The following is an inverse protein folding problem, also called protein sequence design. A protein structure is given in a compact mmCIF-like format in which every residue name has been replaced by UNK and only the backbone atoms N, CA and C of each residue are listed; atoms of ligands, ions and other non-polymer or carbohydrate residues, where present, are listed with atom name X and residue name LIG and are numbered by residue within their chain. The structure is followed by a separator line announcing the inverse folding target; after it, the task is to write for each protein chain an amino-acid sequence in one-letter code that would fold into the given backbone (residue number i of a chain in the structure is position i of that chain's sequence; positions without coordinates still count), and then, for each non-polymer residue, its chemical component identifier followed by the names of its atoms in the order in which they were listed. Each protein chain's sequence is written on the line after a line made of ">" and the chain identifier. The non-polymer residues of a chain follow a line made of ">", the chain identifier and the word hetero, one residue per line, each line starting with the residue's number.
data_IF_258386427597
#
_entry.id   IF_258386427597
#
_cell.length_a   1.000
_cell.length_b   1.000
_cell.length_c   1.000
_cell.angle_alpha   90.00
_cell.angle_beta   90.00
_cell.angle_gamma   90.00
#
_symmetry.space_group_name_H-M   'P 1'
#
loop_
_entity.id
_entity.type
_entity.pdbx_description
1 polymer ?
#
# COMPACT_ATOMS: atom_id res chain seq x y z
N UNK A 1 22.62 -28.90 -16.29
CA UNK A 1 22.78 -27.47 -16.57
C UNK A 1 22.69 -26.95 -15.21
N UNK A 2 23.65 -26.87 -14.02
CA UNK A 2 23.33 -25.19 -13.11
C UNK A 2 22.90 -24.42 -14.01
N UNK A 3 22.28 -23.93 -13.85
CA UNK A 3 21.82 -22.21 -14.14
C UNK A 3 22.77 -21.29 -13.48
N UNK A 4 23.32 -20.95 -14.45
CA UNK A 4 24.29 -19.46 -14.59
C UNK A 4 23.97 -18.10 -14.05
N UNK A 5 22.43 -18.47 -13.93
CA UNK A 5 21.35 -17.48 -13.37
C UNK A 5 21.58 -17.12 -11.94
N UNK A 6 22.22 -15.75 -11.96
CA UNK A 6 22.53 -15.12 -11.11
C UNK A 6 21.10 -14.86 -9.69
N UNK A 7 20.75 -15.03 -8.30
CA UNK A 7 19.24 -15.16 -8.11
C UNK A 7 18.69 -14.05 -8.16
N UNK A 8 17.35 -14.01 -7.82
CA UNK A 8 16.59 -12.93 -7.89
C UNK A 8 16.37 -12.02 -6.79
N UNK A 9 16.45 -10.71 -7.54
CA UNK A 9 15.55 -9.98 -6.20
C UNK A 9 14.84 -8.59 -6.76
N UNK A 10 13.64 -8.29 -5.68
CA UNK A 10 12.59 -7.81 -5.94
C UNK A 10 12.92 -6.31 -5.51
N UNK A 11 12.73 -5.48 -5.54
CA UNK A 11 13.35 -4.20 -5.81
C UNK A 11 12.32 -2.75 -5.89
N UNK A 12 11.90 -2.35 -4.69
CA UNK A 12 10.97 -1.05 -3.70
C UNK A 12 11.60 -0.07 -3.86
N UNK A 13 11.00 0.98 -3.81
CA UNK A 13 11.98 2.54 -3.59
C UNK A 13 10.70 3.64 -3.28
N UNK A 14 10.89 4.63 -2.20
CA UNK A 14 10.40 5.25 -1.66
C UNK A 14 10.80 6.85 -2.69
N UNK A 15 9.57 7.36 -2.89
CA UNK A 15 9.69 8.58 -4.08
C UNK A 15 9.71 9.68 -2.96
N UNK A 16 9.40 9.91 -1.56
CA UNK A 16 9.29 10.64 -0.85
C UNK A 16 9.58 10.47 0.63
N UNK A 17 9.75 11.17 1.49
CA UNK A 17 10.12 10.75 3.44
C UNK A 17 8.81 10.28 3.56
N UNK A 18 8.16 9.26 3.96
CA UNK A 18 6.99 9.10 4.54
C UNK A 18 6.09 8.64 4.03
N UNK A 19 5.99 8.34 2.40
CA UNK A 19 5.68 7.57 1.22
C UNK A 19 6.18 6.08 1.74
N UNK A 20 4.99 5.10 1.33
CA UNK A 20 5.75 3.72 1.06
C UNK A 20 6.28 3.47 0.22
N UNK A 21 7.66 2.39 0.42
CA UNK A 21 7.89 1.98 -0.70
C UNK A 21 7.24 1.08 -1.49
N UNK A 22 7.29 1.35 -2.88
CA UNK A 22 6.83 0.50 -3.72
C UNK A 22 7.16 -0.20 -4.74
N UNK A 23 7.14 -1.22 -5.16
CA UNK A 23 7.57 -2.75 -5.93
C UNK A 23 7.68 -1.74 -7.53
N UNK A 24 8.85 -1.66 -8.13
CA UNK A 24 9.04 -1.27 -9.38
C UNK A 24 9.84 -2.18 -10.51
N UNK A 25 10.06 -3.74 -9.67
CA UNK A 25 10.44 -4.55 -11.04
C UNK A 25 11.80 -5.46 -9.59
N UNK A 26 12.35 -6.49 -10.73
CA UNK A 26 13.17 -7.54 -10.32
C UNK A 26 14.89 -7.53 -10.92
N UNK A 27 15.56 -7.66 -10.20
CA UNK A 27 17.07 -7.53 -10.95
C UNK A 27 18.18 -9.43 -10.74
N UNK A 28 18.87 -9.27 -11.42
CA UNK A 28 19.62 -10.49 -10.98
C UNK A 28 20.78 -9.89 -10.53
N UNK A 29 21.17 -10.68 -9.34
CA UNK A 29 22.59 -10.16 -8.86
C UNK A 29 23.12 -11.20 -7.59
N UNK A 30 24.48 -11.37 -7.44
CA UNK A 30 24.95 -12.12 -6.74
C UNK A 30 24.80 -11.96 -4.96
N UNK A 31 24.59 -10.83 -5.17
CA UNK A 31 24.43 -10.73 -3.64
C UNK A 31 23.27 -9.44 -3.04
N UNK A 32 23.27 -8.91 -2.02
CA UNK A 32 22.33 -7.50 -1.94
C UNK A 32 22.90 -6.45 -1.94
N UNK A 33 24.18 -6.24 -1.74
CA UNK A 33 24.94 -5.18 -2.03
C UNK A 33 25.08 -4.46 -4.10
N UNK A 34 25.35 -5.46 -4.42
CA UNK A 34 25.21 -5.80 -5.68
C UNK A 34 23.57 -5.33 -6.46
N UNK A 35 22.98 -6.32 -5.84
CA UNK A 35 21.91 -5.62 -6.07
C UNK A 35 21.08 -3.98 -5.97
N UNK A 36 21.29 -3.60 -4.94
CA UNK A 36 21.32 -2.32 -4.58
C UNK A 36 21.66 -1.31 -5.14
N UNK A 37 23.65 -1.48 -5.68
CA UNK A 37 23.75 -0.89 -7.16
C UNK A 37 23.25 -0.79 -8.38
N UNK A 38 22.98 -2.45 -8.89
CA UNK A 38 22.25 -1.88 -9.65
C UNK A 38 20.28 -2.00 -9.85
N UNK A 39 20.24 -1.74 -8.74
CA UNK A 39 18.48 -1.16 -8.83
C UNK A 39 19.11 0.34 -8.91
N UNK A 40 19.91 1.03 -8.23
CA UNK A 40 19.83 2.19 -7.92
C UNK A 40 20.02 2.37 -9.92
N UNK A 41 20.78 2.13 -10.57
CA UNK A 41 21.42 2.25 -11.67
C UNK A 41 19.94 1.91 -12.62
N UNK A 42 19.57 1.00 -12.28
CA UNK A 42 17.98 1.00 -13.44
C UNK A 42 17.06 1.60 -13.39
N UNK A 43 16.59 2.30 -11.67
CA UNK A 43 15.50 2.62 -11.12
C UNK A 43 15.61 3.95 -10.75
N UNK A 44 16.61 4.61 -10.21
CA UNK A 44 16.79 5.81 -9.80
C UNK A 44 17.49 7.10 -10.43
N UNK A 45 17.35 6.73 -12.02
CA UNK A 45 18.15 7.96 -13.08
C UNK A 45 16.87 8.99 -13.60
N UNK A 46 15.66 8.53 -13.34
CA UNK A 46 14.32 9.21 -13.26
C UNK A 46 13.18 10.08 -12.73
N UNK A 47 13.29 9.16 -11.55
CA UNK A 47 12.24 9.61 -10.62
C UNK A 47 12.81 9.76 -9.10
N UNK A 48 12.05 10.92 -8.23
CA UNK A 48 12.74 11.10 -7.19
C UNK A 48 12.92 10.01 -6.10
N UNK A 49 13.51 9.53 -5.86
CA UNK A 49 14.25 8.33 -5.05
C UNK A 49 15.01 8.46 -3.73
N UNK A 50 14.06 8.59 -2.57
CA UNK A 50 15.10 8.84 -1.07
C UNK A 50 15.48 7.20 -0.79
N UNK A 51 15.17 6.74 -0.65
CA UNK A 51 15.27 5.32 -0.03
C UNK A 51 14.96 3.74 -0.90
N UNK A 52 15.51 3.18 -1.24
CA UNK A 52 15.66 1.47 -1.82
C UNK A 52 15.83 0.57 -1.23
N UNK A 53 15.06 -0.41 -1.18
CA UNK A 53 15.11 -1.74 -0.71
C UNK A 53 15.19 -3.13 -1.77
N UNK A 54 15.86 -4.33 -1.57
CA UNK A 54 16.01 -5.29 -2.41
C UNK A 54 15.83 -6.31 -1.19
N UNK A 55 15.17 -7.02 -1.76
CA UNK A 55 14.27 -8.44 -1.36
C UNK A 55 14.85 -9.85 -2.08
N UNK A 56 15.84 -10.76 -1.72
CA UNK A 56 15.77 -11.85 -2.36
C UNK A 56 13.83 -12.44 -2.44
N UNK A 57 13.84 -12.99 -3.99
CA UNK A 57 12.66 -13.18 -4.26
C UNK A 57 12.02 -14.31 -3.50
N UNK A 58 13.47 -15.42 -3.25
CA UNK A 58 12.97 -16.32 -2.58
C UNK A 58 12.66 -16.53 -0.92
N UNK A 59 12.72 -14.92 -0.35
CA UNK A 59 12.01 -14.73 0.94
C UNK A 59 11.14 -13.84 1.01
N UNK A 60 10.43 -13.85 -0.35
CA UNK A 60 8.88 -13.24 -0.06
C UNK A 60 8.15 -14.29 -0.30
N UNK A 61 6.72 -14.61 0.56
CA UNK A 61 6.18 -15.01 1.02
C UNK A 61 4.52 -14.55 0.47
N UNK A 62 4.17 -14.97 -0.69
CA UNK A 62 2.73 -14.95 -0.98
C UNK A 62 1.57 -15.74 -0.70
N UNK A 63 0.58 -15.52 -0.44
CA UNK A 63 -1.09 -16.35 -1.08
C UNK A 63 -1.34 -16.57 -2.15
N UNK A 64 -1.39 -17.69 -2.25
CA UNK A 64 -1.74 -18.52 -3.42
C UNK A 64 -3.66 -17.37 -3.81
N UNK A 65 -3.86 -18.01 -5.29
CA UNK A 65 -5.07 -16.74 -5.70
C UNK A 65 -6.07 -17.46 -4.94
N UNK A 66 -6.45 -18.42 -4.70
CA UNK A 66 -7.95 -19.82 -4.65
C UNK A 66 -8.14 -19.25 -3.07
N UNK A 67 -6.86 -18.57 -2.25
CA UNK A 67 -7.10 -17.71 -0.61
C UNK A 67 -7.86 -16.61 -0.65
N UNK A 68 -8.58 -16.50 -1.58
CA UNK A 68 -9.35 -14.98 -1.63
C UNK A 68 -10.20 -14.95 -0.22
N UNK A 69 -10.84 -16.11 0.27
CA UNK A 69 -11.88 -15.77 1.28
C UNK A 69 -11.10 -15.31 2.34
N UNK A 70 -9.69 -15.47 2.18
CA UNK A 70 -8.99 -15.08 3.88
C UNK A 70 -8.75 -13.80 3.80
N UNK A 71 -9.76 -12.77 3.19
CA UNK A 71 -9.75 -11.48 2.75
C UNK A 71 -10.81 -10.93 3.30
N UNK A 72 -12.07 -11.99 3.16
CA UNK A 72 -13.26 -11.88 3.32
C UNK A 72 -13.95 -10.75 4.47
N UNK A 73 -14.70 -9.75 4.48
CA UNK A 73 -14.81 -9.42 5.32
C UNK A 73 -15.75 -10.01 6.71
N UNK A 74 -15.52 -10.63 7.62
CA UNK A 74 -16.04 -11.86 8.73
C UNK A 74 -16.79 -10.16 9.36
N UNK A 75 -18.46 -10.01 9.71
CA UNK A 75 -19.03 -9.08 9.95
C UNK A 75 -19.60 -8.13 9.12
N UNK A 76 -21.22 -8.01 9.39
CA UNK A 76 -21.95 -7.09 8.77
C UNK A 76 -21.75 -6.12 10.46
N UNK A 77 -20.97 -5.17 10.16
CA UNK A 77 -20.77 -4.16 11.29
C UNK A 77 -22.30 -2.86 10.90
N UNK A 78 -22.99 -3.04 10.59
CA UNK A 78 -24.07 -2.35 10.28
C UNK A 78 -24.47 -1.59 11.99
N UNK A 79 -24.37 -2.68 13.01
CA UNK A 79 -24.23 -2.29 14.33
C UNK A 79 -23.32 -0.98 14.62
N UNK A 80 -22.34 -0.90 14.02
CA UNK A 80 -20.98 0.70 14.22
C UNK A 80 -22.19 1.55 13.43
N UNK A 81 -22.80 1.97 12.86
CA UNK A 81 -23.55 3.01 12.20
C UNK A 81 -24.54 3.06 12.98
N UNK A 82 -24.47 5.01 13.47
CA UNK A 82 -24.91 5.12 14.40
C UNK A 82 -26.47 5.65 13.84
N UNK A 83 -27.03 4.44 13.80
CA UNK A 83 -28.64 4.43 13.95
C UNK A 83 -29.49 4.86 15.13
N UNK A 84 -29.77 6.50 14.94
CA UNK A 84 -30.46 7.43 15.63
C UNK A 84 -30.07 8.36 16.71
N UNK A 85 -29.40 9.41 16.20
CA UNK A 85 -30.05 10.91 16.42
C UNK A 85 -30.72 11.27 15.55
N UNK A 86 -32.45 11.20 15.80
CA UNK A 86 -33.16 12.39 15.45
C UNK A 86 -32.33 13.49 16.05
N UNK A 87 -31.57 14.46 15.60
CA UNK A 87 -31.37 15.73 15.64
C UNK A 87 -32.73 16.77 15.07
N UNK A 88 -33.43 16.64 16.29
CA UNK A 88 -34.94 17.30 15.84
C UNK A 88 -34.35 18.22 14.35
N UNK A 89 -35.37 18.00 13.69
CA UNK A 89 -35.62 19.11 12.97
C UNK A 89 -36.70 20.47 13.47
N UNK A 90 -36.22 21.06 14.75
CA UNK A 90 -36.51 22.00 14.74
C UNK A 90 -35.78 23.41 15.64
N UNK A 91 -35.19 23.60 14.23
CA UNK A 91 -34.42 24.77 14.45
C UNK A 91 -35.57 26.12 13.09
N UNK A 92 -36.13 26.25 12.49
CA UNK A 92 -36.69 26.60 11.84
C UNK A 92 -38.02 26.86 11.65
N UNK A 93 -38.81 27.35 12.79
CA UNK A 93 -40.12 27.93 13.27
C UNK A 93 -40.30 28.81 13.94
N UNK A 94 -39.42 29.59 14.44
CA UNK A 94 -39.41 30.63 15.53
C UNK A 94 -38.41 31.67 14.78
N UNK A 95 -39.11 32.65 13.78
CA UNK A 95 -39.18 33.70 13.34
C UNK A 95 -39.73 34.77 12.92
N UNK A 96 -41.16 33.68 12.71
CA UNK A 96 -42.08 34.45 12.20
C UNK A 96 -43.66 34.06 13.04
N UNK A 97 -43.62 35.24 14.01
CA UNK A 97 -44.64 35.74 14.58
C UNK A 97 -44.36 36.74 15.67
N UNK A 98 -43.63 38.19 15.56
CA UNK A 98 -43.75 39.44 15.73
C UNK A 98 -43.88 40.61 14.86
N UNK A 99 -45.33 40.45 14.36
CA UNK A 99 -45.62 41.72 14.05
C UNK A 99 -47.41 42.07 14.36
N UNK A 100 -47.18 42.38 15.82
CA UNK A 100 -48.34 43.52 16.10
C UNK A 100 -47.53 44.81 17.04
#
# INVERSE_FOLDING_TARGET
>A
MSDTQWPVYEVFHQASRGEPHVHVGSIHAPDGDTALLLAKEQFGRRQACVNMWVVPAEAIIATEYEDADLFEHGTDKSYREAFGYETTKRAKAVGDREEI
#
